data_IF_205417537103
#
_entry.id   IF_205417537103
#
_cell.length_a   1.000
_cell.length_b   1.000
_cell.length_c   1.000
_cell.angle_alpha   90.00
_cell.angle_beta   90.00
_cell.angle_gamma   90.00
#
_symmetry.space_group_name_H-M   'P 1'
#
loop_
_entity.id
_entity.type
_entity.pdbx_description
1 polymer ?
#
# COMPACT_ATOMS: atom_id res chain seq x y z
N UNK A 1 -35.15 8.78 -25.56
CA UNK A 1 -33.57 9.87 -25.76
C UNK A 1 -33.54 8.77 -24.42
N UNK A 2 -32.40 8.24 -24.06
CA UNK A 2 -31.79 7.37 -23.15
C UNK A 2 -30.45 8.26 -22.75
N UNK A 3 -30.97 9.19 -21.74
CA UNK A 3 -29.60 9.95 -21.16
C UNK A 3 -28.73 9.15 -20.98
N UNK A 4 -27.36 8.85 -21.59
CA UNK A 4 -26.21 8.07 -21.18
C UNK A 4 -25.58 9.38 -20.43
N UNK A 5 -26.22 8.58 -18.70
CA UNK A 5 -25.61 9.15 -17.48
C UNK A 5 -23.70 8.83 -17.65
N UNK A 6 -22.98 9.67 -18.17
CA UNK A 6 -21.58 9.72 -18.17
C UNK A 6 -21.01 9.15 -16.70
N UNK A 7 -20.27 8.22 -16.94
CA UNK A 7 -20.16 7.72 -15.22
C UNK A 7 -18.59 8.51 -14.96
N UNK A 8 -18.92 8.66 -13.49
CA UNK A 8 -17.63 9.95 -13.39
C UNK A 8 -16.86 9.31 -12.94
N UNK A 9 -16.28 7.84 -13.56
CA UNK A 9 -15.06 7.20 -13.94
C UNK A 9 -14.54 7.61 -15.39
N UNK A 10 -15.57 7.98 -16.33
CA UNK A 10 -15.43 8.71 -17.78
C UNK A 10 -14.87 9.87 -18.18
N UNK A 11 -15.53 10.80 -16.79
CA UNK A 11 -15.30 12.38 -16.96
C UNK A 11 -14.01 12.40 -16.45
N UNK A 12 -13.79 11.89 -15.24
CA UNK A 12 -12.21 11.69 -15.13
C UNK A 12 -10.99 11.61 -15.37
N UNK A 13 -11.93 10.16 -16.33
CA UNK A 13 -10.36 9.72 -17.35
C UNK A 13 -10.41 10.89 -18.28
N UNK A 14 -11.51 11.41 -18.93
CA UNK A 14 -11.00 12.26 -20.41
C UNK A 14 -10.78 13.90 -20.07
N UNK A 15 -10.89 14.00 -18.67
CA UNK A 15 -10.56 14.96 -17.94
C UNK A 15 -8.97 14.63 -17.82
N UNK A 16 -8.22 13.67 -17.31
CA UNK A 16 -6.92 13.45 -17.42
C UNK A 16 -6.22 13.79 -18.28
N UNK A 17 -6.88 13.08 -19.47
CA UNK A 17 -6.17 12.96 -21.03
C UNK A 17 -6.31 14.32 -21.92
N UNK A 18 -6.96 15.63 -20.87
CA UNK A 18 -6.75 16.86 -21.83
C UNK A 18 -5.18 17.71 -21.21
N UNK A 19 -4.65 18.37 -22.18
CA UNK A 19 -3.21 18.66 -22.14
C UNK A 19 -3.54 20.09 -21.06
N UNK A 20 -4.86 20.89 -20.63
CA UNK A 20 -5.37 21.85 -19.43
C UNK A 20 -5.22 21.06 -18.67
N UNK A 21 -4.63 19.90 -18.13
CA UNK A 21 -5.01 18.93 -16.65
C UNK A 21 -4.35 19.86 -15.60
N UNK A 22 -3.42 21.27 -15.48
CA UNK A 22 -3.03 21.25 -14.68
C UNK A 22 -3.32 22.59 -14.52
N UNK A 23 -4.77 23.06 -14.88
CA UNK A 23 -5.51 24.57 -14.74
C UNK A 23 -5.77 24.58 -13.14
N UNK A 24 -5.77 25.46 -12.83
CA UNK A 24 -5.65 25.04 -10.70
C UNK A 24 -6.79 25.54 -10.55
N UNK A 25 -7.48 26.44 -11.46
CA UNK A 25 -9.00 26.71 -11.51
C UNK A 25 -10.69 25.45 -12.25
N UNK A 26 -9.72 24.62 -12.27
CA UNK A 26 -10.34 23.26 -12.38
C UNK A 26 -10.18 22.40 -11.45
N UNK A 27 -9.47 22.35 -10.83
CA UNK A 27 -8.90 21.06 -9.73
C UNK A 27 -9.95 21.11 -8.49
N UNK A 28 -10.87 22.00 -7.54
CA UNK A 28 -11.92 21.88 -7.30
C UNK A 28 -12.89 20.81 -7.16
N UNK A 29 -13.21 21.02 -8.96
CA UNK A 29 -14.60 19.83 -9.43
C UNK A 29 -13.58 18.77 -10.39
N UNK A 30 -12.70 18.73 -10.18
CA UNK A 30 -11.92 17.35 -10.09
C UNK A 30 -11.84 16.88 -9.30
N UNK A 31 -11.23 17.65 -8.21
CA UNK A 31 -11.53 16.50 -6.56
C UNK A 31 -12.50 16.03 -6.41
N UNK A 32 -14.01 16.67 -6.17
CA UNK A 32 -15.00 16.53 -6.01
C UNK A 32 -15.45 14.95 -6.91
N UNK A 33 -15.35 15.27 -7.99
CA UNK A 33 -15.02 13.88 -9.55
C UNK A 33 -14.13 13.01 -8.46
N UNK A 34 -12.98 12.73 -8.46
CA UNK A 34 -12.26 11.91 -8.14
C UNK A 34 -13.19 11.18 -6.48
N UNK A 35 -13.29 12.08 -5.43
CA UNK A 35 -14.01 11.67 -4.45
C UNK A 35 -15.33 10.85 -4.60
N UNK A 36 -15.74 10.86 -5.92
CA UNK A 36 -17.15 10.37 -6.04
C UNK A 36 -16.62 8.88 -6.94
N UNK A 37 -15.70 8.67 -7.36
CA UNK A 37 -15.88 7.23 -8.45
C UNK A 37 -15.22 6.50 -7.27
N UNK A 38 -15.95 5.17 -7.41
CA UNK A 38 -15.58 3.90 -6.30
C UNK A 38 -13.69 3.56 -6.43
N UNK A 39 -13.63 3.09 -5.62
CA UNK A 39 -12.01 2.87 -5.19
C UNK A 39 -11.07 1.62 -6.48
N UNK A 40 -12.35 1.22 -6.85
CA UNK A 40 -11.93 -0.13 -7.90
C UNK A 40 -12.00 0.88 -9.34
N UNK A 41 -12.58 1.20 -9.73
CA UNK A 41 -12.25 2.30 -10.88
C UNK A 41 -11.75 3.00 -11.14
N UNK A 42 -11.55 3.86 -9.63
CA UNK A 42 -10.13 4.79 -9.75
C UNK A 42 -8.98 4.26 -9.67
N UNK A 43 -8.94 2.80 -9.30
CA UNK A 43 -7.57 1.91 -9.84
C UNK A 43 -7.31 2.14 -10.91
N UNK A 44 -8.57 1.77 -11.29
CA UNK A 44 -8.19 1.10 -13.02
C UNK A 44 -8.28 2.57 -14.22
N UNK A 45 -8.37 3.71 -13.75
CA UNK A 45 -8.24 4.98 -14.51
C UNK A 45 -6.93 5.13 -14.16
N UNK A 46 -6.28 5.21 -13.03
CA UNK A 46 -5.34 5.59 -12.60
C UNK A 46 -4.06 4.78 -13.31
N UNK A 47 -4.12 3.58 -13.34
CA UNK A 47 -3.13 2.81 -14.18
C UNK A 47 -3.16 2.80 -15.85
N UNK A 48 -4.35 3.05 -16.22
CA UNK A 48 -4.37 3.54 -17.68
C UNK A 48 -3.65 4.86 -17.79
N UNK A 49 -3.31 5.87 -16.90
CA UNK A 49 -3.03 7.34 -17.29
C UNK A 49 -0.89 7.49 -17.57
N UNK A 50 -0.84 7.84 -17.73
CA UNK A 50 1.06 8.35 -17.45
C UNK A 50 1.06 8.24 -16.11
N UNK A 51 2.69 8.53 -15.61
CA UNK A 51 2.82 9.08 -14.64
C UNK A 51 2.57 10.35 -14.08
N UNK A 52 3.32 11.41 -14.79
CA UNK A 52 2.72 12.85 -14.40
C UNK A 52 1.35 12.97 -14.26
N UNK A 53 0.18 12.30 -15.13
CA UNK A 53 -1.23 12.01 -14.80
C UNK A 53 -1.71 11.19 -13.55
N UNK A 54 -1.15 10.34 -13.59
CA UNK A 54 -1.22 9.49 -12.27
C UNK A 54 -0.62 10.49 -10.71
N UNK A 55 -0.13 11.29 -10.81
CA UNK A 55 0.86 11.64 -9.35
C UNK A 55 -0.18 12.99 -9.53
N UNK A 56 -0.55 13.50 -10.53
CA UNK A 56 -1.63 14.88 -10.68
C UNK A 56 -3.15 14.30 -9.43
N UNK A 57 -3.58 12.95 -10.05
CA UNK A 57 -4.66 12.30 -9.47
C UNK A 57 -4.54 12.03 -7.98
N UNK A 58 -3.65 11.49 -8.36
CA UNK A 58 -3.18 11.20 -6.34
C UNK A 58 -3.16 12.23 -5.57
N UNK A 59 -2.66 13.52 -6.46
CA UNK A 59 -2.18 14.80 -5.04
C UNK A 59 -3.77 15.45 -4.84
N UNK A 60 -4.68 15.17 -6.34
CA UNK A 60 -6.10 15.75 -5.69
C UNK A 60 -6.56 15.06 -5.08
N UNK A 61 -6.50 13.56 -4.84
CA UNK A 61 -7.23 12.38 -3.69
C UNK A 61 -6.95 13.20 -2.33
N UNK A 62 -8.29 12.34 -1.27
CA UNK A 62 -8.01 12.57 -0.13
C UNK A 62 -6.84 11.60 0.68
N UNK A 63 -5.78 12.05 1.59
CA UNK A 63 -4.80 11.62 1.93
C UNK A 63 -4.90 9.93 1.51
N UNK A 64 -5.73 9.30 2.48
CA UNK A 64 -6.37 8.17 2.71
C UNK A 64 -6.56 7.16 1.48
N UNK A 65 -7.33 7.65 0.57
CA UNK A 65 -7.75 7.59 -0.62
C UNK A 65 -6.76 7.25 -1.90
N UNK A 66 -5.95 8.60 -1.88
CA UNK A 66 -4.56 8.55 -2.33
C UNK A 66 -3.54 7.32 -2.28
N UNK A 67 -3.73 6.81 -0.75
CA UNK A 67 -2.41 5.74 -0.36
C UNK A 67 -3.18 4.44 -1.11
N UNK A 68 -4.09 4.36 -0.94
CA UNK A 68 -5.46 2.29 -0.54
C UNK A 68 -4.95 2.68 -2.63
N UNK A 69 -4.89 3.97 -3.58
CA UNK A 69 -4.76 3.98 -5.11
C UNK A 69 -3.04 3.22 -5.20
N UNK A 70 -2.30 4.20 -4.76
CA UNK A 70 -1.25 4.34 -4.58
C UNK A 70 -0.46 2.75 -4.69
N UNK A 71 -1.01 2.17 -3.55
CA UNK A 71 -0.51 0.48 -2.86
C UNK A 71 -1.02 -0.42 -3.94
N UNK A 72 -2.43 -0.48 -4.30
CA UNK A 72 -2.93 -1.12 -5.91
C UNK A 72 -2.77 -1.26 -6.91
N UNK A 73 -1.49 0.01 -7.21
CA UNK A 73 -0.84 0.01 -8.54
C UNK A 73 0.73 -0.91 -8.21
N UNK A 74 0.81 -1.36 -9.79
CA UNK A 74 2.44 -1.86 -9.59
C UNK A 74 3.49 -1.63 -9.09
N UNK A 75 4.53 -2.08 -8.64
CA UNK A 75 5.86 -1.52 -8.54
C UNK A 75 6.29 -0.62 -9.49
N UNK A 76 6.23 -0.95 -11.07
CA UNK A 76 7.08 -0.30 -11.87
C UNK A 76 6.34 1.08 -11.95
N UNK A 77 4.94 0.79 -12.37
CA UNK A 77 4.26 2.60 -12.24
C UNK A 77 4.43 3.46 -10.83
N UNK A 78 4.62 2.56 -10.00
CA UNK A 78 4.82 3.13 -8.62
C UNK A 78 6.11 3.83 -9.02
N UNK A 79 7.07 3.46 -9.00
CA UNK A 79 8.07 4.09 -9.17
C UNK A 79 8.54 5.55 -10.41
N UNK A 80 7.79 5.25 -11.48
CA UNK A 80 7.21 6.30 -12.94
C UNK A 80 6.68 7.52 -12.39
N UNK A 81 5.87 7.17 -11.19
CA UNK A 81 4.98 8.51 -10.68
C UNK A 81 5.87 8.70 -9.19
N UNK A 82 6.43 8.24 -8.70
CA UNK A 82 7.72 9.06 -7.59
C UNK A 82 8.59 9.61 -8.10
N UNK A 83 9.17 9.60 -9.53
CA UNK A 83 10.15 10.78 -10.10
C UNK A 83 8.91 12.02 -10.24
N UNK A 84 7.95 11.62 -10.63
CA UNK A 84 6.66 13.00 -10.95
C UNK A 84 6.35 13.84 -9.58
N UNK A 85 5.92 12.85 -8.30
CA UNK A 85 5.35 13.18 -7.20
C UNK A 85 7.00 13.86 -6.38
N UNK A 86 6.18 15.04 -5.69
CA UNK A 86 7.31 15.77 -5.00
C UNK A 86 7.77 15.22 -3.98
N UNK A 87 8.95 15.47 -3.35
CA UNK A 87 9.72 14.54 -2.01
C UNK A 87 8.63 13.98 -1.04
N UNK A 88 8.03 15.22 -0.19
CA UNK A 88 7.30 15.31 1.15
C UNK A 88 6.21 13.69 0.49
N UNK A 89 5.40 14.03 -0.66
CA UNK A 89 4.36 13.15 -0.71
C UNK A 89 4.84 11.34 -1.16
N UNK A 90 5.79 11.57 -1.40
CA UNK A 90 6.70 10.37 -2.32
C UNK A 90 7.02 9.95 -0.76
N UNK A 91 7.56 10.41 0.60
CA UNK A 91 7.67 9.70 1.64
C UNK A 91 6.95 8.99 2.50
N UNK A 92 5.54 10.12 2.09
CA UNK A 92 4.54 9.30 2.80
C UNK A 92 3.95 8.40 2.53
N UNK A 93 4.16 7.98 1.03
CA UNK A 93 2.99 6.62 0.27
C UNK A 93 4.01 5.70 0.53
N UNK A 94 6.06 6.10 0.83
CA UNK A 94 6.45 4.82 1.30
C UNK A 94 6.65 4.14 2.78
N UNK A 95 6.80 5.62 3.37
CA UNK A 95 6.31 4.99 4.52
C UNK A 95 4.62 4.24 5.02
N UNK A 96 3.78 4.36 4.26
CA UNK A 96 2.54 3.35 4.70
C UNK A 96 2.64 2.20 3.54
N UNK A 97 3.38 2.10 2.45
CA UNK A 97 3.20 0.82 2.30
C UNK A 97 3.55 -0.20 3.14
N UNK A 98 3.34 -1.70 2.85
CA UNK A 98 3.36 -2.74 3.56
C UNK A 98 5.39 -3.19 3.42
N UNK A 99 5.49 -3.65 4.55
CA UNK A 99 7.00 -4.04 4.19
C UNK A 99 7.48 -4.91 2.40
N UNK A 100 6.70 -6.22 1.96
CA UNK A 100 7.37 -6.76 1.00
C UNK A 100 7.01 -5.45 -0.31
N UNK A 101 6.00 -4.59 -0.30
CA UNK A 101 5.46 -3.72 -1.21
C UNK A 101 6.77 -2.59 -1.55
N UNK A 102 7.28 -2.38 -0.28
CA UNK A 102 8.24 -1.40 0.08
C UNK A 102 9.73 -1.44 -0.87
N UNK A 103 10.11 -3.35 -0.41
CA UNK A 103 11.11 -3.78 -1.02
C UNK A 103 10.36 -4.06 -3.00
N UNK A 104 9.34 -4.24 -3.11
CA UNK A 104 9.17 -4.56 -4.83
C UNK A 104 9.15 -3.03 -4.93
N UNK A 105 8.48 -2.29 -4.54
CA UNK A 105 9.31 -0.65 -5.02
C UNK A 105 10.78 -0.29 -5.20
N UNK A 106 11.58 0.06 -4.44
CA UNK A 106 12.91 -0.17 -4.18
C UNK A 106 13.78 -0.98 -5.18
N UNK A 107 13.35 -2.43 -5.22
CA UNK A 107 13.72 -3.16 -6.56
C UNK A 107 13.72 -2.64 -7.88
N UNK A 108 12.67 -1.81 -8.33
CA UNK A 108 12.32 -0.81 -9.45
C UNK A 108 13.43 0.53 -9.76
N UNK A 109 13.44 1.41 -8.01
CA UNK A 109 14.06 2.32 -8.19
C UNK A 109 15.50 2.34 -8.50
N UNK A 110 16.01 3.55 -8.70
CA UNK A 110 17.53 4.01 -8.85
C UNK A 110 18.27 3.76 -7.25
N UNK A 111 19.62 3.27 -7.18
CA UNK A 111 19.69 3.16 -5.95
C UNK A 111 20.09 4.69 -5.09
N UNK A 112 20.07 4.89 -5.24
CA UNK A 112 20.33 6.97 -4.94
C UNK A 112 18.94 7.05 -3.99
N UNK A 113 17.51 6.90 -5.49
CA UNK A 113 16.50 7.13 -4.36
C UNK A 113 16.13 6.29 -3.31
N UNK A 114 16.07 4.81 -4.15
CA UNK A 114 16.28 3.71 -2.66
C UNK A 114 16.42 4.08 -1.78
N UNK A 115 17.89 4.16 -1.11
CA UNK A 115 18.78 4.65 -0.24
C UNK A 115 18.04 5.85 0.40
N UNK A 116 17.64 6.98 0.29
CA UNK A 116 16.59 7.89 0.43
C UNK A 116 15.62 7.58 1.16
N UNK A 117 15.03 6.85 0.31
CA UNK A 117 13.99 6.39 0.88
C UNK A 117 13.87 5.30 2.16
N UNK A 118 14.28 4.60 2.40
CA UNK A 118 14.92 3.85 3.52
C UNK A 118 15.58 4.55 4.20
N UNK A 119 16.66 5.98 4.38
CA UNK A 119 16.76 6.45 5.33
C UNK A 119 15.51 7.58 6.26
N UNK A 120 14.42 7.54 5.26
CA UNK A 120 13.52 8.18 5.67
C UNK A 120 12.08 7.71 7.09
N UNK A 121 12.76 5.74 6.61
CA UNK A 121 11.46 5.39 7.65
C UNK A 121 11.98 5.46 9.05
N UNK A 122 11.18 5.63 9.93
CA UNK A 122 11.40 5.25 11.31
C UNK A 122 12.73 3.91 11.17
N UNK A 123 12.88 3.95 12.92
CA UNK A 123 13.96 2.85 12.77
C UNK A 123 13.18 1.48 12.40
N UNK A 124 12.09 1.23 13.41
CA UNK A 124 11.64 0.11 13.69
C UNK A 124 10.79 -0.19 11.90
N UNK A 125 10.32 0.38 11.10
CA UNK A 125 9.91 0.37 9.96
C UNK A 125 11.38 -0.22 9.00
N UNK A 126 12.35 0.16 9.29
CA UNK A 126 13.31 -0.03 8.57
C UNK A 126 14.07 -1.38 8.86
N UNK A 127 13.73 -1.83 10.44
CA UNK A 127 14.73 -3.02 10.56
C UNK A 127 13.75 -3.96 9.92
N UNK A 128 12.20 -4.07 9.76
CA UNK A 128 11.21 -4.47 9.45
C UNK A 128 11.36 -4.58 7.66
N UNK A 129 11.95 -4.05 6.72
CA UNK A 129 11.77 -3.84 5.26
C UNK A 129 13.26 -4.55 5.00
N UNK A 130 14.07 -4.05 6.09
CA UNK A 130 15.59 -4.67 6.03
C UNK A 130 15.47 -6.33 6.18
N UNK A 131 14.35 -6.82 6.65
CA UNK A 131 14.06 -9.11 6.84
C UNK A 131 14.00 -9.14 5.49
N UNK A 132 12.70 -8.38 4.71
CA UNK A 132 12.86 -8.40 3.62
C UNK A 132 13.77 -8.71 2.34
N UNK A 133 13.87 -7.47 2.74
CA UNK A 133 15.58 -7.12 1.44
C UNK A 133 16.72 -8.32 1.95
N UNK A 134 16.86 -8.91 2.85
CA UNK A 134 17.42 -9.74 3.20
C UNK A 134 17.67 -11.38 2.39
N UNK A 135 16.09 -10.78 1.81
CA UNK A 135 15.95 -12.35 0.63
C UNK A 135 16.20 -12.20 -0.32
N UNK A 136 16.49 -13.24 -0.68
CA UNK A 136 17.27 -13.54 -2.44
C UNK A 136 16.05 -12.72 -3.36
N UNK A 137 15.97 -12.16 -4.32
CA UNK A 137 15.18 -11.59 -5.33
C UNK A 137 14.80 -12.53 -5.95
N UNK A 138 13.25 -12.46 -6.09
CA UNK A 138 12.52 -13.30 -6.57
C UNK A 138 12.19 -14.88 -6.12
N UNK A 139 12.62 -15.00 -4.37
CA UNK A 139 11.81 -16.01 -3.55
C UNK A 139 10.98 -15.35 -2.97
N UNK A 140 10.48 -16.71 -2.02
CA UNK A 140 8.93 -16.63 -1.61
C UNK A 140 9.00 -15.04 -0.68
N UNK A 141 10.92 -15.20 0.47
CA UNK A 141 10.95 -14.67 1.43
C UNK A 141 10.62 -13.02 0.87
N UNK A 142 11.04 -12.98 -0.38
CA UNK A 142 10.73 -11.38 -0.68
C UNK A 142 9.38 -10.95 -1.06
N UNK A 143 8.51 -11.71 -0.87
CA UNK A 143 7.42 -11.50 -0.88
C UNK A 143 6.49 -11.49 -0.16
N UNK A 144 6.75 -12.42 1.20
CA UNK A 144 6.10 -12.75 2.41
C UNK A 144 5.94 -11.40 3.24
N UNK A 145 4.79 -11.03 3.90
CA UNK A 145 5.09 -10.22 5.06
C UNK A 145 6.10 -11.04 6.25
N UNK A 146 6.78 -10.25 6.89
CA UNK A 146 7.57 -10.56 7.90
C UNK A 146 6.59 -10.52 9.59
N UNK A 147 5.70 -9.73 9.13
CA UNK A 147 4.83 -8.90 10.25
C UNK A 147 4.29 -10.52 10.42
N UNK A 148 4.42 -11.33 11.78
CA UNK A 148 3.55 -12.10 12.50
C UNK A 148 2.72 -11.83 14.03
N UNK A 149 2.08 -12.44 14.46
CA UNK A 149 2.34 -12.07 15.47
C UNK A 149 2.54 -13.50 16.28
N UNK A 150 2.75 -13.21 17.60
CA UNK A 150 4.16 -14.13 18.26
C UNK A 150 2.91 -14.34 19.03
N UNK A 151 2.08 -15.57 18.76
CA UNK A 151 1.51 -16.37 20.01
C UNK A 151 2.50 -17.47 19.81
N UNK A 152 2.34 -18.12 21.65
CA UNK A 152 3.29 -19.31 21.89
C UNK A 152 2.67 -20.14 22.45
N UNK A 153 2.98 -21.48 22.16
CA UNK A 153 2.44 -22.85 22.55
C UNK A 153 1.76 -22.99 24.10
N UNK A 154 2.21 -21.97 24.79
CA UNK A 154 2.13 -21.96 26.21
C UNK A 154 1.20 -20.88 26.72
N UNK A 155 0.98 -20.08 25.89
CA UNK A 155 -0.71 -18.94 26.05
C UNK A 155 -1.74 -19.14 26.53
N UNK A 156 -2.74 -18.73 27.04
CA UNK A 156 -3.67 -18.73 27.51
C UNK A 156 -4.27 -18.45 25.72
N UNK A 157 -5.42 -18.94 25.83
CA UNK A 157 -6.42 -18.40 24.87
C UNK A 157 -7.28 -16.84 25.06
N UNK A 158 -7.00 -16.86 26.34
CA UNK A 158 -7.29 -14.89 26.59
C UNK A 158 -6.07 -14.16 26.47
N UNK A 159 -4.61 -14.67 26.50
CA UNK A 159 -3.71 -13.67 26.11
C UNK A 159 -3.74 -13.67 24.57
N UNK A 160 -3.84 -14.78 24.21
CA UNK A 160 -3.42 -14.78 22.38
C UNK A 160 -4.46 -13.72 22.02
N UNK A 161 -6.23 -14.30 22.10
CA UNK A 161 -7.02 -13.11 22.28
C UNK A 161 -6.50 -11.90 22.37
N UNK A 162 -5.88 -11.17 23.07
CA UNK A 162 -5.23 -10.40 23.89
C UNK A 162 -4.30 -9.55 23.19
N UNK A 163 -3.57 -10.34 23.41
CA UNK A 163 -1.93 -9.81 21.97
C UNK A 163 -2.76 -9.67 20.20
N UNK A 164 -3.57 -10.44 19.45
CA UNK A 164 -3.76 -10.02 18.39
C UNK A 164 -4.50 -9.06 18.44
N UNK A 165 -5.47 -8.48 19.36
CA UNK A 165 -6.45 -7.05 19.17
C UNK A 165 -5.40 -6.42 19.17
N UNK A 166 -3.92 -6.19 20.31
CA UNK A 166 -3.17 -5.08 20.26
C UNK A 166 -2.75 -5.22 18.94
N UNK A 167 -2.22 -6.22 18.24
CA UNK A 167 -0.95 -6.28 17.18
C UNK A 167 -2.04 -6.31 15.79
N UNK A 168 -3.33 -6.60 15.71
CA UNK A 168 -3.79 -6.67 14.78
C UNK A 168 -4.55 -5.10 13.24
N UNK A 169 -3.75 -4.35 13.72
CA UNK A 169 -3.72 -3.42 12.94
C UNK A 169 -2.36 -2.77 11.98
N UNK A 170 -1.65 -3.81 12.34
CA UNK A 170 -0.04 -4.09 11.97
C UNK A 170 -0.36 -5.33 11.28
N UNK A 171 -1.02 -6.19 11.31
CA UNK A 171 -0.83 -7.25 10.88
C UNK A 171 -1.95 -7.18 8.93
N UNK A 172 -1.41 -7.75 8.17
CA UNK A 172 -1.94 -8.08 7.02
C UNK A 172 -3.10 -8.75 7.11
N UNK A 173 -3.06 -10.25 7.78
CA UNK A 173 -3.99 -10.95 8.19
C UNK A 173 -4.14 -11.46 9.50
N UNK A 174 -5.68 -11.59 10.24
CA UNK A 174 -5.36 -12.43 11.63
C UNK A 174 -6.44 -13.67 11.35
N UNK A 175 -6.20 -13.72 10.17
CA UNK A 175 -7.68 -15.20 9.97
C UNK A 175 -7.02 -16.56 10.25
N UNK A 176 -5.73 -16.88 9.92
CA UNK A 176 -4.45 -18.21 9.99
C UNK A 176 -3.93 -17.29 11.15
N UNK A 177 -3.57 -18.14 12.38
CA UNK A 177 -2.71 -17.54 13.39
C UNK A 177 -1.63 -18.24 13.39
N UNK A 178 -0.26 -18.36 12.95
CA UNK A 178 1.14 -19.45 13.30
C UNK A 178 1.20 -18.81 14.35
N UNK A 179 1.54 -20.53 15.58
CA UNK A 179 2.19 -20.64 17.15
C UNK A 179 3.62 -20.61 16.65
N UNK A 180 4.04 -20.18 17.36
CA UNK A 180 5.74 -20.27 17.02
C UNK A 180 6.34 -20.46 18.42
N UNK A 181 7.22 -21.03 18.88
CA UNK A 181 8.25 -21.19 20.09
C UNK A 181 9.15 -19.99 19.72
N UNK A 182 10.17 -19.50 21.05
CA UNK A 182 10.87 -18.37 20.73
C UNK A 182 11.86 -18.24 19.89
N UNK A 183 12.29 -19.44 19.32
CA UNK A 183 13.41 -19.49 18.32
C UNK A 183 12.06 -19.58 16.75
N UNK A 184 11.13 -18.78 16.77
CA UNK A 184 10.90 -18.71 15.78
C UNK A 184 10.45 -19.91 14.78
N UNK A 185 10.43 -21.25 15.25
CA UNK A 185 9.89 -22.43 15.29
C UNK A 185 8.41 -22.58 15.18
N UNK A 186 7.48 -22.49 13.57
CA UNK A 186 6.54 -22.90 13.86
C UNK A 186 6.26 -24.43 14.36
N UNK A 187 5.65 -23.97 15.50
CA UNK A 187 4.93 -25.51 15.67
C UNK A 187 3.27 -25.77 15.90
N UNK A 188 2.55 -24.80 15.01
CA UNK A 188 1.13 -25.13 14.52
C UNK A 188 0.86 -23.99 14.06
N UNK A 189 -0.69 -24.24 13.01
CA UNK A 189 -1.32 -23.11 12.95
C UNK A 189 -2.90 -23.02 13.83
N UNK A 190 -3.34 -21.98 14.26
CA UNK A 190 -4.71 -21.77 14.45
C UNK A 190 -5.74 -20.70 13.98
N UNK A 191 -6.71 -21.08 13.29
CA UNK A 191 -7.67 -19.83 12.91
C UNK A 191 -8.38 -19.42 13.72
N UNK A 192 -8.33 -18.33 13.68
CA UNK A 192 -9.73 -16.99 14.53
C UNK A 192 -10.79 -17.72 15.10
N UNK A 193 -11.38 -18.25 14.02
CA UNK A 193 -12.64 -18.94 14.66
C UNK A 193 -12.48 -20.06 15.97
N UNK A 194 -11.13 -21.11 15.67
CA UNK A 194 -11.43 -22.31 16.80
C UNK A 194 -10.52 -21.32 17.70
N UNK A 195 -10.25 -19.98 18.35
CA UNK A 195 -9.64 -19.33 19.01
C UNK A 195 -10.99 -19.05 19.86
N UNK A 196 -11.98 -18.48 19.28
CA UNK A 196 -13.42 -18.14 19.36
C UNK A 196 -14.63 -19.12 19.95
N UNK A 197 -14.45 -20.53 20.08
CA UNK A 197 -15.00 -21.41 20.64
C UNK A 197 -14.35 -22.64 21.18
#
# INVERSE_FOLDING_TARGET
>A
MAETTERASDIVEAWLKQEDAIDPTKAPRLQELLERVPLQELIAVVERQNAVRSALALRLLPRQKSIVVFDALDAKHQADIIDELGNADVYEFFDELDPEDRVALLDELPAEIADRLLRSLTQSKRDVTGVVLGYVKGSVGRRMSPEVPGIHPDMSVRDALFKLRETAHELETIYTVPITREDRRLVGVVSLREIFT
#
